data_IF_835104439824
#
_entry.id   IF_835104439824
#
_cell.length_a   1.000
_cell.length_b   1.000
_cell.length_c   1.000
_cell.angle_alpha   90.00
_cell.angle_beta   90.00
_cell.angle_gamma   90.00
#
_symmetry.space_group_name_H-M   'P 1'
#
loop_
_entity.id
_entity.type
_entity.pdbx_description
1 polymer ?
#
# COMPACT_ATOMS: atom_id res chain seq x y z
N UNK A 1 -6.60 -0.46 -80.24
CA UNK A 1 -7.02 0.62 -80.64
C UNK A 1 -8.68 0.90 -80.32
N UNK A 2 -8.70 1.69 -79.53
CA UNK A 2 -10.36 2.11 -79.08
C UNK A 2 -11.50 1.48 -78.09
N UNK A 3 -12.35 1.78 -77.21
CA UNK A 3 -12.83 3.43 -76.73
C UNK A 3 -13.54 2.58 -75.21
N UNK A 4 -13.31 3.70 -74.75
CA UNK A 4 -13.87 3.58 -73.30
C UNK A 4 -15.44 3.44 -73.12
N UNK A 5 -16.57 2.63 -72.29
CA UNK A 5 -17.44 2.84 -71.53
C UNK A 5 -17.49 3.34 -70.15
N UNK A 6 -17.81 4.89 -70.22
CA UNK A 6 -18.07 5.74 -68.67
C UNK A 6 -19.70 4.98 -68.33
N UNK A 7 -19.59 4.64 -67.07
CA UNK A 7 -20.69 4.69 -66.20
C UNK A 7 -20.17 5.20 -65.06
N UNK A 8 -21.45 6.64 -64.98
CA UNK A 8 -20.80 7.31 -63.95
C UNK A 8 -21.65 7.27 -62.94
N UNK A 9 -21.95 6.50 -61.28
CA UNK A 9 -22.48 6.28 -59.98
C UNK A 9 -21.97 7.54 -59.75
N UNK A 10 -22.87 8.60 -59.15
CA UNK A 10 -22.48 9.56 -58.33
C UNK A 10 -23.03 8.97 -56.89
N UNK A 11 -21.82 9.12 -56.23
CA UNK A 11 -22.42 9.12 -54.53
C UNK A 11 -22.30 10.25 -54.12
N UNK A 12 -23.75 10.60 -53.52
CA UNK A 12 -23.63 11.62 -52.71
C UNK A 12 -23.65 11.26 -51.18
N UNK A 13 -22.08 12.43 -51.39
CA UNK A 13 -22.21 11.80 -49.72
C UNK A 13 -22.06 13.02 -48.58
N UNK A 14 -23.16 12.38 -48.20
CA UNK A 14 -24.15 13.21 -46.91
C UNK A 14 -22.89 13.14 -45.55
N UNK A 15 -22.23 14.04 -45.72
CA UNK A 15 -21.34 14.21 -44.34
C UNK A 15 -21.88 14.75 -43.43
N UNK A 16 -22.41 13.71 -42.36
CA UNK A 16 -23.56 14.03 -41.66
C UNK A 16 -22.22 14.19 -40.47
N UNK A 17 -21.87 15.65 -39.67
CA UNK A 17 -21.05 16.06 -38.75
C UNK A 17 -21.80 15.38 -37.12
N UNK A 18 -21.10 14.02 -37.04
CA UNK A 18 -21.02 13.74 -35.59
C UNK A 18 -20.43 14.57 -34.47
N UNK A 19 -20.62 15.65 -34.27
CA UNK A 19 -20.18 16.23 -32.93
C UNK A 19 -20.67 15.25 -32.06
N UNK A 20 -19.72 14.36 -31.65
CA UNK A 20 -19.24 13.44 -30.55
C UNK A 20 -18.83 14.65 -29.03
N UNK A 21 -20.55 14.69 -28.21
CA UNK A 21 -20.60 15.13 -27.24
C UNK A 21 -19.60 14.85 -26.30
N UNK A 22 -17.98 15.40 -25.91
CA UNK A 22 -17.37 14.74 -25.21
C UNK A 22 -18.25 14.62 -23.90
N UNK A 23 -18.26 13.45 -23.08
CA UNK A 23 -19.08 13.39 -22.01
C UNK A 23 -17.82 13.75 -21.13
N UNK A 24 -18.07 15.19 -20.24
CA UNK A 24 -17.42 15.35 -19.24
C UNK A 24 -17.12 14.46 -18.07
N UNK A 25 -16.57 13.00 -18.34
CA UNK A 25 -16.31 12.01 -17.26
C UNK A 25 -16.09 13.07 -15.94
N UNK A 26 -16.73 13.13 -14.92
CA UNK A 26 -16.26 13.50 -13.81
C UNK A 26 -14.87 12.72 -13.60
N UNK A 27 -13.68 13.41 -12.99
CA UNK A 27 -12.27 12.64 -12.82
C UNK A 27 -12.19 11.28 -12.12
N UNK A 28 -11.85 10.24 -12.45
CA UNK A 28 -12.07 9.12 -11.90
C UNK A 28 -11.88 9.38 -10.68
N UNK A 29 -12.48 8.69 -9.72
CA UNK A 29 -12.76 8.71 -8.39
C UNK A 29 -11.14 7.93 -8.01
N UNK A 30 -10.56 9.24 -6.98
CA UNK A 30 -9.28 9.02 -6.31
C UNK A 30 -9.24 7.82 -5.76
N UNK A 31 -8.70 6.53 -6.07
CA UNK A 31 -8.74 5.24 -5.64
C UNK A 31 -8.33 6.20 -3.96
N UNK A 32 -8.98 5.74 -2.70
CA UNK A 32 -9.01 6.45 -1.71
C UNK A 32 -7.53 5.90 -0.77
N UNK A 33 -6.50 6.48 -0.95
CA UNK A 33 -5.60 6.46 -0.20
C UNK A 33 -4.37 7.88 0.09
N UNK A 34 -4.56 8.00 0.89
CA UNK A 34 -3.51 9.20 1.73
C UNK A 34 -2.87 8.07 2.45
N UNK A 35 -1.06 8.68 2.17
CA UNK A 35 -0.39 8.02 3.20
C UNK A 35 -0.71 8.85 4.57
N UNK A 36 -0.24 7.93 5.49
CA UNK A 36 -0.41 8.41 6.95
C UNK A 36 0.74 9.37 7.04
N UNK A 37 0.25 10.62 7.77
CA UNK A 37 0.40 12.24 7.94
C UNK A 37 1.09 12.36 8.80
N UNK A 38 1.72 13.40 9.44
CA UNK A 38 1.44 13.94 11.00
C UNK A 38 -0.02 14.43 11.53
N UNK A 39 -0.74 14.69 10.79
CA UNK A 39 -2.11 15.41 10.28
C UNK A 39 -3.25 14.58 10.40
N UNK A 40 -2.87 12.88 9.89
CA UNK A 40 -3.94 12.36 10.41
C UNK A 40 -4.30 11.97 11.72
N UNK A 41 -5.95 11.82 11.50
CA UNK A 41 -6.36 11.64 12.85
C UNK A 41 -5.64 10.57 13.66
N UNK A 42 -5.97 10.78 14.70
CA UNK A 42 -5.51 9.86 15.71
C UNK A 42 -6.85 9.07 16.52
N UNK A 43 -7.04 7.45 16.52
CA UNK A 43 -7.93 7.17 17.52
C UNK A 43 -7.06 5.98 18.58
N UNK A 44 -6.30 6.12 18.92
CA UNK A 44 -5.45 5.58 19.87
C UNK A 44 -4.23 6.53 20.41
N UNK A 45 -4.13 6.26 21.60
CA UNK A 45 -2.88 6.66 22.36
C UNK A 45 -2.08 5.61 23.10
N UNK A 46 -0.87 4.77 22.45
CA UNK A 46 -0.16 4.05 22.71
C UNK A 46 0.45 4.14 24.27
N UNK A 47 1.01 2.96 24.88
CA UNK A 47 1.29 2.91 26.42
C UNK A 47 2.66 3.74 26.01
N UNK A 48 3.04 4.51 27.04
CA UNK A 48 4.60 5.75 27.66
C UNK A 48 5.47 4.45 27.02
N UNK A 49 5.14 3.02 27.08
CA UNK A 49 6.76 2.06 26.99
C UNK A 49 6.84 1.47 25.71
N UNK A 50 7.86 1.26 25.45
CA UNK A 50 7.93 0.59 24.05
C UNK A 50 7.16 -0.75 24.65
N UNK A 51 6.43 -1.52 23.28
CA UNK A 51 5.28 -2.35 22.92
C UNK A 51 6.42 -3.33 22.10
N UNK A 52 6.47 -4.74 22.47
CA UNK A 52 6.75 -5.77 21.24
C UNK A 52 6.32 -5.48 19.71
N UNK A 53 5.40 -4.88 19.18
CA UNK A 53 5.16 -4.27 18.00
C UNK A 53 6.37 -2.97 17.70
N UNK A 54 6.60 -2.41 18.64
CA UNK A 54 8.12 -1.35 18.01
C UNK A 54 9.44 -2.23 18.24
N UNK A 55 9.24 -3.18 19.14
CA UNK A 55 10.70 -3.36 19.11
C UNK A 55 11.09 -4.14 18.17
N UNK A 56 10.11 -4.47 17.01
CA UNK A 56 10.11 -5.70 15.77
C UNK A 56 10.19 -4.52 14.54
N UNK A 57 9.29 -3.64 14.98
CA UNK A 57 10.07 -2.09 14.05
C UNK A 57 11.45 -2.08 14.04
N UNK A 58 12.11 -1.32 15.52
CA UNK A 58 13.23 -1.06 15.48
C UNK A 58 14.59 -2.12 14.91
N UNK A 59 14.43 -3.38 15.24
CA UNK A 59 14.76 -4.89 14.96
C UNK A 59 14.51 -5.00 13.06
N UNK A 60 13.61 -4.64 12.59
CA UNK A 60 14.24 -4.62 11.18
C UNK A 60 14.36 -2.95 10.89
N UNK A 61 14.22 -1.97 11.30
CA UNK A 61 15.14 -0.59 10.52
C UNK A 61 16.62 -0.58 10.87
N UNK A 62 16.80 -1.70 12.07
CA UNK A 62 18.31 -1.75 11.93
C UNK A 62 19.36 -2.63 11.21
N UNK A 63 18.11 -3.85 10.79
CA UNK A 63 18.49 -5.02 9.82
C UNK A 63 18.60 -4.61 8.41
N UNK A 64 17.86 -3.62 8.04
CA UNK A 64 17.19 -3.34 7.06
C UNK A 64 17.12 -1.77 6.23
N UNK A 65 18.73 -1.47 6.25
CA UNK A 65 18.84 -0.08 5.60
C UNK A 65 18.30 0.46 3.95
N UNK A 66 17.91 -0.61 3.38
CA UNK A 66 17.01 -0.39 1.95
C UNK A 66 15.86 0.23 2.85
N UNK A 67 14.99 0.08 3.81
CA UNK A 67 13.73 0.97 3.99
C UNK A 67 14.07 2.23 4.48
N UNK A 68 12.64 2.69 3.91
CA UNK A 68 12.46 4.26 4.16
C UNK A 68 11.68 4.83 5.36
N UNK A 69 10.53 3.26 5.18
CA UNK A 69 9.96 3.20 6.48
C UNK A 69 8.79 2.15 7.20
N UNK A 70 8.94 1.70 8.31
CA UNK A 70 8.22 0.51 8.38
C UNK A 70 6.87 0.97 9.38
N UNK A 71 6.02 0.47 9.46
CA UNK A 71 4.57 0.84 10.15
C UNK A 71 3.56 -0.74 10.48
N UNK A 72 3.25 -0.49 11.44
CA UNK A 72 2.18 -1.75 12.00
C UNK A 72 0.66 -1.97 12.11
N UNK A 73 -0.10 -2.12 11.76
CA UNK A 73 -1.11 -1.67 11.98
C UNK A 73 -2.38 -2.98 12.44
N UNK A 74 -2.73 -2.87 13.90
CA UNK A 74 -3.93 -3.14 14.21
C UNK A 74 -5.32 -2.99 14.96
N UNK A 75 -5.54 -3.81 15.64
CA UNK A 75 -7.02 -2.97 16.01
C UNK A 75 -6.65 -2.85 17.47
N UNK A 76 -6.34 -1.89 18.37
CA UNK A 76 -6.05 -1.69 20.00
C UNK A 76 -7.13 -2.23 20.69
N UNK A 77 -6.62 -2.84 21.98
CA UNK A 77 -7.97 -3.15 23.17
C UNK A 77 -9.18 -2.12 23.04
N UNK A 78 -10.00 -2.49 22.73
CA UNK A 78 -11.21 -1.67 23.13
C UNK A 78 -11.90 -0.91 21.86
N UNK A 79 -11.22 -1.07 20.69
CA UNK A 79 -11.48 -0.52 19.69
C UNK A 79 -11.89 -1.02 18.71
N UNK A 80 -12.32 -0.36 17.65
CA UNK A 80 -13.10 -1.13 16.24
C UNK A 80 -12.19 -0.63 15.13
N UNK A 81 -11.42 -0.07 14.93
CA UNK A 81 -10.88 0.67 13.95
C UNK A 81 -9.50 0.18 14.00
N UNK A 82 -8.47 0.05 12.94
CA UNK A 82 -7.39 -0.41 12.55
C UNK A 82 -6.66 1.22 12.98
N UNK A 83 -5.44 1.28 13.78
CA UNK A 83 -4.60 1.85 14.23
C UNK A 83 -3.42 1.78 13.82
N UNK A 84 -2.55 2.79 13.21
CA UNK A 84 -1.03 2.59 13.30
C UNK A 84 -0.55 2.45 14.90
N UNK A 85 0.23 1.28 15.37
CA UNK A 85 0.78 1.08 16.74
C UNK A 85 2.09 0.59 16.83
N UNK A 86 2.49 0.94 15.68
CA UNK A 86 4.03 0.87 15.79
C UNK A 86 4.67 1.50 14.33
N UNK A 87 5.70 1.97 14.49
CA UNK A 87 6.23 2.36 13.21
C UNK A 87 7.85 3.47 13.69
N UNK A 88 8.63 3.84 12.29
CA UNK A 88 9.54 4.50 12.21
C UNK A 88 9.50 6.21 12.42
N UNK A 89 7.84 6.40 12.32
CA UNK A 89 7.78 7.70 12.40
C UNK A 89 6.84 8.06 13.76
N UNK A 90 7.54 8.02 14.91
CA UNK A 90 6.68 8.45 16.24
C UNK A 90 5.67 8.82 16.72
N UNK A 91 5.84 9.93 15.53
CA UNK A 91 4.71 11.21 15.67
C UNK A 91 3.23 10.59 14.83
N UNK A 92 3.40 9.41 14.14
CA UNK A 92 2.22 8.74 13.09
C UNK A 92 1.58 7.80 14.04
N UNK A 93 1.81 7.40 15.67
CA UNK A 93 2.21 6.12 16.32
C UNK A 93 0.35 6.76 16.53
N UNK A 94 -0.67 6.20 16.54
CA UNK A 94 -1.78 6.46 17.20
C UNK A 94 -3.18 6.84 15.48
N UNK A 95 -2.33 6.90 14.60
CA UNK A 95 -3.26 7.55 13.66
C UNK A 95 -3.88 6.40 13.17
N UNK A 96 -5.50 6.80 12.68
CA UNK A 96 -6.25 5.82 11.67
C UNK A 96 -5.67 5.41 10.35
N UNK A 97 -5.54 4.00 10.44
CA UNK A 97 -5.18 3.05 9.50
C UNK A 97 -5.67 3.43 7.92
N UNK A 98 -4.87 3.71 7.22
CA UNK A 98 -5.62 3.57 5.60
C UNK A 98 -6.33 2.71 5.00
N UNK A 99 -6.93 2.75 4.23
CA UNK A 99 -8.03 1.82 3.94
C UNK A 99 -7.41 0.81 3.18
N UNK A 100 -6.27 0.73 2.72
CA UNK A 100 -5.01 -0.05 1.99
C UNK A 100 -4.30 -1.00 3.34
N UNK A 101 -4.07 -0.72 4.18
CA UNK A 101 -3.53 -1.43 5.43
C UNK A 101 -4.70 -1.79 5.98
N UNK A 102 -5.79 -1.02 6.28
CA UNK A 102 -7.27 -2.22 6.85
C UNK A 102 -7.39 -3.61 5.65
N UNK A 103 -7.74 -3.32 4.30
CA UNK A 103 -8.00 -4.51 4.12
C UNK A 103 -7.24 -5.85 3.80
N UNK A 104 -5.34 -5.40 3.94
CA UNK A 104 -4.07 -6.44 3.98
C UNK A 104 -4.65 -6.96 5.86
N UNK A 105 -4.92 -6.20 6.34
CA UNK A 105 -5.13 -6.55 7.91
C UNK A 105 -6.17 -7.53 7.77
N UNK A 106 -7.56 -7.26 7.51
CA UNK A 106 -9.02 -7.94 7.45
C UNK A 106 -8.81 -8.57 6.33
N UNK A 107 -8.24 -8.76 5.22
CA UNK A 107 -8.50 -10.05 4.06
C UNK A 107 -7.21 -11.09 3.96
N UNK A 108 -6.04 -10.54 4.75
CA UNK A 108 -5.11 -11.28 4.67
C UNK A 108 -3.99 -11.54 2.97
N UNK A 109 -4.20 -10.17 2.67
CA UNK A 109 -3.29 -9.54 1.43
C UNK A 109 -2.47 -9.24 1.14
N UNK A 110 -1.42 -9.74 0.34
CA UNK A 110 -0.26 -9.02 0.28
C UNK A 110 -0.39 -7.95 -1.08
N UNK A 111 -0.03 -6.42 -0.82
CA UNK A 111 -0.35 -5.31 -1.73
C UNK A 111 0.94 -4.70 -2.07
N UNK A 112 1.23 -4.45 -3.45
CA UNK A 112 2.09 -3.77 -3.94
C UNK A 112 2.05 -2.24 -4.34
N UNK A 113 2.85 -1.47 -3.45
CA UNK A 113 2.17 0.37 -4.40
C UNK A 113 3.60 1.06 -4.88
N UNK A 114 3.91 0.90 -5.89
CA UNK A 114 4.85 0.90 -6.86
C UNK A 114 4.68 2.49 -7.11
N UNK A 115 3.49 2.76 -7.49
CA UNK A 115 2.88 4.39 -7.86
C UNK A 115 3.30 4.26 -9.44
N UNK A 116 3.48 3.53 -10.39
CA UNK A 116 3.64 3.52 -11.67
C UNK A 116 2.35 4.54 -12.11
N UNK A 117 3.19 5.37 -13.18
CA UNK A 117 2.56 6.37 -13.65
C UNK A 117 1.95 7.83 -13.28
N UNK A 118 2.37 7.41 -11.68
CA UNK A 118 1.91 8.94 -10.78
C UNK A 118 2.41 9.85 -10.54
N UNK A 119 2.42 11.00 -10.00
CA UNK A 119 3.73 12.05 -9.55
C UNK A 119 4.78 11.69 -8.15
N UNK A 120 4.18 10.62 -7.52
CA UNK A 120 4.90 10.34 -6.56
C UNK A 120 5.40 8.71 -7.34
N UNK A 121 5.42 8.53 -8.45
CA UNK A 121 6.32 7.71 -8.89
C UNK A 121 8.25 7.88 -8.72
N UNK A 122 9.10 6.52 -8.05
CA UNK A 122 10.27 6.87 -8.17
C UNK A 122 10.61 7.23 -6.47
N UNK A 123 9.86 8.08 -6.32
CA UNK A 123 9.96 7.89 -4.70
C UNK A 123 9.99 6.80 -3.20
N UNK A 124 9.42 5.76 -3.59
CA UNK A 124 9.19 4.82 -2.64
C UNK A 124 8.35 3.79 -3.40
N UNK A 125 8.82 2.45 -3.00
CA UNK A 125 7.66 1.37 -3.49
C UNK A 125 7.11 0.89 -1.57
N UNK A 126 5.98 0.53 -1.49
CA UNK A 126 5.65 0.14 -0.73
C UNK A 126 5.18 -1.07 -0.93
N UNK A 127 5.67 -2.32 0.34
CA UNK A 127 4.76 -3.17 0.79
C UNK A 127 3.82 -3.80 1.47
N UNK A 128 2.80 -4.10 1.69
CA UNK A 128 1.81 -4.17 2.67
C UNK A 128 2.14 -5.57 3.11
N UNK A 129 2.05 -6.26 3.53
CA UNK A 129 2.20 -7.67 4.47
C UNK A 129 1.37 -8.15 5.30
N UNK A 130 0.38 -9.01 5.66
CA UNK A 130 -0.51 -9.24 6.78
C UNK A 130 1.07 -10.43 7.78
N UNK A 131 0.65 -9.83 8.85
CA UNK A 131 1.68 -10.70 9.76
C UNK A 131 1.11 -12.03 10.27
N UNK A 132 1.95 -13.05 10.42
CA UNK A 132 1.70 -14.01 11.14
C UNK A 132 2.20 -14.80 12.74
N UNK A 133 1.41 -15.26 13.48
CA UNK A 133 2.26 -15.43 14.49
C UNK A 133 3.18 -17.14 14.62
N UNK A 134 3.84 -17.64 15.65
CA UNK A 134 4.39 -18.77 15.74
C UNK A 134 4.23 -20.10 15.06
N UNK A 135 2.88 -20.60 15.20
CA UNK A 135 2.04 -21.32 14.18
C UNK A 135 2.33 -21.19 12.87
N UNK A 136 2.26 -20.31 12.26
CA UNK A 136 2.45 -19.24 10.93
C UNK A 136 0.70 -19.07 9.93
N UNK A 137 0.17 -19.47 11.21
CA UNK A 137 -1.62 -18.22 11.42
C UNK A 137 -1.59 -16.73 10.76
N UNK A 138 -2.16 -16.40 9.88
CA UNK A 138 -2.45 -15.09 9.45
C UNK A 138 -3.26 -14.42 10.72
N UNK A 139 -2.33 -13.16 11.32
CA UNK A 139 -3.32 -12.28 11.95
C UNK A 139 -4.12 -11.16 11.39
N UNK A 140 -4.53 -10.44 11.99
CA UNK A 140 -5.74 -9.07 11.72
C UNK A 140 -4.55 -8.05 11.93
N UNK A 141 -3.47 -8.18 11.48
CA UNK A 141 -2.52 -7.18 11.56
C UNK A 141 -1.48 -7.17 10.36
N UNK A 142 -1.46 -5.20 9.58
CA UNK A 142 -0.89 -5.15 8.75
C UNK A 142 0.79 -4.65 8.91
N UNK A 143 1.84 -5.41 8.26
CA UNK A 143 2.61 -4.46 8.22
C UNK A 143 3.19 -3.89 7.17
N UNK A 144 3.63 -2.49 6.94
CA UNK A 144 3.81 -1.48 5.70
C UNK A 144 5.21 -1.39 6.09
N UNK A 145 5.97 -2.05 4.58
CA UNK A 145 7.42 -1.69 4.48
C UNK A 145 7.61 -1.02 2.91
N UNK A 146 8.45 -0.03 3.39
CA UNK A 146 8.78 0.85 2.07
C UNK A 146 10.17 0.94 1.76
N UNK A 147 10.12 0.77 0.84
CA UNK A 147 11.43 0.57 0.14
C UNK A 147 11.84 1.76 -0.17
N UNK A 148 13.43 2.17 -0.66
CA UNK A 148 13.81 3.14 -1.28
C UNK A 148 13.57 2.83 -2.62
N UNK A 149 12.85 3.89 -3.30
CA UNK A 149 13.04 3.32 -5.05
C UNK A 149 14.09 4.43 -5.71
N UNK A 150 14.76 4.27 -6.46
CA UNK A 150 14.92 5.55 -7.74
C UNK A 150 14.26 4.98 -9.01
N UNK A 151 13.99 5.67 -9.93
CA UNK A 151 13.31 5.43 -11.05
C UNK A 151 14.25 5.11 -12.05
N UNK A 152 15.54 4.92 -12.09
CA UNK A 152 16.76 4.09 -12.63
C UNK A 152 17.16 3.36 -12.05
N UNK A 153 16.71 2.23 -11.37
CA UNK A 153 17.18 1.38 -10.40
C UNK A 153 17.17 0.24 -11.40
N UNK A 154 15.66 0.20 -12.63
CA UNK A 154 15.51 -0.96 -13.23
C UNK A 154 14.74 -2.18 -12.48
N UNK A 155 14.33 -1.89 -11.12
CA UNK A 155 13.82 -2.74 -10.35
C UNK A 155 12.58 -2.93 -10.62
N UNK A 156 11.60 -4.64 -10.75
CA UNK A 156 10.01 -4.21 -10.58
C UNK A 156 9.27 -4.70 -9.23
N UNK A 157 8.47 -4.69 -9.30
CA UNK A 157 7.24 -5.19 -8.27
C UNK A 157 7.60 -6.44 -7.34
N UNK A 158 8.46 -7.12 -8.28
CA UNK A 158 9.19 -8.60 -7.53
C UNK A 158 10.17 -8.51 -6.29
N UNK A 159 10.72 -7.41 -6.68
CA UNK A 159 11.93 -7.28 -6.54
C UNK A 159 11.82 -6.53 -5.02
N UNK A 160 10.60 -5.72 -4.69
CA UNK A 160 10.24 -5.34 -3.19
C UNK A 160 9.57 -6.29 -2.52
N UNK A 161 8.65 -6.99 -3.45
CA UNK A 161 8.04 -7.75 -2.41
C UNK A 161 8.51 -9.44 -2.22
N UNK A 162 9.31 -9.91 -2.84
CA UNK A 162 9.96 -10.82 -2.63
C UNK A 162 10.88 -10.78 -1.08
N UNK A 163 11.94 -9.38 -0.97
CA UNK A 163 12.56 -9.18 0.28
C UNK A 163 11.44 -8.80 1.36
N UNK A 164 10.59 -8.13 0.91
CA UNK A 164 8.79 -7.95 2.24
C UNK A 164 8.41 -9.12 2.64
N UNK A 165 8.03 -9.84 1.98
CA UNK A 165 7.67 -11.63 2.87
C UNK A 165 8.88 -12.18 3.09
N UNK A 166 10.14 -12.18 3.04
CA UNK A 166 10.87 -12.77 3.99
C UNK A 166 10.85 -11.82 5.35
N UNK A 167 11.20 -10.55 5.30
CA UNK A 167 10.92 -9.84 6.74
C UNK A 167 9.95 -10.51 7.39
N UNK A 168 8.64 -10.58 6.56
CA UNK A 168 7.29 -10.88 7.57
C UNK A 168 7.63 -12.06 8.46
N UNK A 169 8.10 -13.17 6.72
CA UNK A 169 8.29 -14.40 7.87
C UNK A 169 9.08 -14.56 8.93
N UNK A 170 10.37 -14.08 8.97
CA UNK A 170 11.88 -13.89 9.95
C UNK A 170 10.68 -13.34 11.00
N UNK A 171 9.76 -12.52 10.72
CA UNK A 171 9.20 -12.29 12.39
C UNK A 171 8.10 -13.02 13.24
N UNK A 172 7.48 -13.89 12.42
CA UNK A 172 6.67 -14.78 13.12
C UNK A 172 6.63 -15.61 14.30
N UNK A 173 8.31 -16.07 13.88
CA UNK A 173 8.60 -16.95 15.49
C UNK A 173 8.66 -16.13 16.94
N UNK A 174 8.37 -14.70 16.10
CA UNK A 174 8.45 -13.44 17.73
C UNK A 174 7.23 -13.20 18.14
N UNK A 175 6.18 -13.53 16.97
CA UNK A 175 4.50 -12.97 17.76
C UNK A 175 3.92 -14.04 17.97
N UNK A 176 3.70 -14.29 19.39
CA UNK A 176 2.35 -15.37 19.89
C UNK A 176 1.13 -15.35 18.98
N UNK A 177 0.49 -13.91 19.12
CA UNK A 177 -0.61 -13.37 18.75
C UNK A 177 -0.79 -11.96 18.47
N UNK A 178 -2.19 -11.52 17.81
CA UNK A 178 -2.02 -10.17 18.35
C UNK A 178 -2.15 -9.44 19.37
N UNK A 179 -2.27 -9.80 20.49
CA UNK A 179 -2.50 -9.46 21.72
C UNK A 179 -0.78 -9.29 22.36
N UNK A 180 -0.28 -10.22 21.89
CA UNK A 180 1.16 -10.24 22.03
C UNK A 180 2.00 -8.91 22.21
N UNK A 181 1.74 -8.31 20.60
CA UNK A 181 1.99 -7.17 19.88
C UNK A 181 2.57 -6.02 21.00
N UNK A 182 0.72 -5.90 21.65
CA UNK A 182 0.97 -4.89 22.84
C UNK A 182 1.77 -5.16 23.49
N UNK A 183 1.73 -6.28 23.98
CA UNK A 183 3.01 -6.39 25.62
C UNK A 183 4.00 -5.46 25.70
N UNK A 184 4.25 -4.85 26.91
CA UNK A 184 5.16 -4.28 27.16
C UNK A 184 6.77 -5.01 26.75
N UNK A 185 7.70 -4.82 26.47
CA UNK A 185 8.82 -4.83 26.16
C UNK A 185 9.67 -4.62 27.60
N UNK A 186 10.66 -5.07 28.41
CA UNK A 186 10.91 -5.31 29.32
C UNK A 186 12.72 -4.77 29.28
#
# INVERSE_FOLDING_TARGET
MKRIILSSIAAIAAIGSATAAIANTAPPAEIPRAASTPTTPKNWVGPTGKILAQALVDQVAASHPELVSITVHAVPAGLTDYTMIAGTFPDRIGNVSSPGDVITAKKGVTQVESKWGTPDFGKKVSILVPLKDTSGKYLPVTMVLAFKQSPTSGLIDLDFMHPAVRIRDSLAPMIASTEALFAPVR
#
